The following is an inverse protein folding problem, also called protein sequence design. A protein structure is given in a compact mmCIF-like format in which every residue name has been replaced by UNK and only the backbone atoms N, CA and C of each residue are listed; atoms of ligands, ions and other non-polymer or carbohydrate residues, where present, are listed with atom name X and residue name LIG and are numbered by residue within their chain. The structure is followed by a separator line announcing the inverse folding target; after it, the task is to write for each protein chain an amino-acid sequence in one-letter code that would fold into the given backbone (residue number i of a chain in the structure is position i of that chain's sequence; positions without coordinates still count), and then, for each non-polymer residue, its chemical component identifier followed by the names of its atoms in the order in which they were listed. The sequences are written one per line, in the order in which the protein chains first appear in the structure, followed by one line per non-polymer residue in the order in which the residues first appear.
data_IF_814622894527
#
_entry.id   IF_814622894527
#
_cell.length_a   1.000
_cell.length_b   1.000
_cell.length_c   1.000
_cell.angle_alpha   90.00
_cell.angle_beta   90.00
_cell.angle_gamma   90.00
#
_symmetry.space_group_name_H-M   'P 1'
#
loop_
_entity.id
_entity.type
_entity.pdbx_description
1 polymer ?
#
# COMPACT_ATOMS: atom_id res chain seq x y z
N UNK A 1 -18.72 12.10 6.57
CA UNK A 1 -20.13 12.01 5.90
C UNK A 1 -21.32 12.59 6.37
N UNK A 2 -21.26 13.26 7.88
CA UNK A 2 -22.83 13.79 8.02
C UNK A 2 -23.51 14.68 7.25
N UNK A 3 -22.48 15.22 6.66
CA UNK A 3 -22.76 16.53 5.57
C UNK A 3 -23.53 15.44 4.51
N UNK A 4 -22.94 14.28 3.97
CA UNK A 4 -23.96 13.65 2.78
C UNK A 4 -25.38 13.45 3.66
N UNK A 5 -25.24 13.03 5.19
CA UNK A 5 -26.48 12.28 5.73
C UNK A 5 -27.97 12.93 6.05
N UNK A 6 -27.41 14.11 6.29
CA UNK A 6 -28.36 15.08 6.97
C UNK A 6 -28.54 16.77 6.64
N UNK A 7 -27.30 16.96 5.25
CA UNK A 7 -27.57 18.42 4.66
C UNK A 7 -27.31 18.13 3.35
N UNK A 8 -28.12 17.56 2.81
CA UNK A 8 -28.09 16.98 1.43
C UNK A 8 -27.87 18.52 0.13
N UNK A 9 -28.55 19.51 0.64
CA UNK A 9 -28.44 20.88 -0.20
C UNK A 9 -27.26 21.21 0.15
N UNK A 10 -26.49 21.21 1.20
CA UNK A 10 -25.61 22.12 1.11
C UNK A 10 -24.14 20.96 0.82
N UNK A 11 -24.19 19.55 0.77
CA UNK A 11 -23.50 18.97 -0.10
C UNK A 11 -23.87 18.59 -1.45
N UNK A 12 -25.15 18.85 -1.81
CA UNK A 12 -24.78 18.95 -3.60
C UNK A 12 -24.45 20.18 -3.87
N UNK A 13 -24.16 21.17 -3.42
CA UNK A 13 -23.99 23.52 -3.70
C UNK A 13 -22.25 22.36 -3.23
N UNK A 14 -21.80 22.29 -2.83
CA UNK A 14 -19.92 21.87 -2.19
C UNK A 14 -19.89 21.04 -3.21
N UNK A 15 -20.22 20.09 -3.51
CA UNK A 15 -19.50 18.82 -4.28
C UNK A 15 -19.99 18.81 -5.52
N UNK A 16 -21.01 19.46 -5.76
CA UNK A 16 -21.85 19.84 -7.53
C UNK A 16 -20.50 19.82 -8.63
N UNK A 17 -20.28 18.48 -8.93
CA UNK A 17 -19.20 17.88 -10.05
C UNK A 17 -19.56 18.87 -11.70
N UNK A 18 -20.92 19.01 -11.69
CA UNK A 18 -21.84 18.96 -13.00
C UNK A 18 -20.85 19.82 -13.76
N UNK A 19 -20.43 21.25 -13.94
CA UNK A 19 -19.52 21.91 -14.36
C UNK A 19 -17.87 21.42 -14.48
N UNK A 20 -17.49 20.22 -13.60
CA UNK A 20 -16.35 19.73 -13.52
C UNK A 20 -16.34 19.10 -14.90
N UNK A 21 -15.31 19.73 -16.45
CA UNK A 21 -15.25 19.03 -18.03
C UNK A 21 -14.45 17.86 -17.05
N UNK A 22 -14.80 16.60 -17.08
CA UNK A 22 -13.53 15.65 -17.20
C UNK A 22 -12.93 15.47 -18.52
N UNK A 23 -13.28 16.13 -19.17
CA UNK A 23 -12.78 15.88 -20.73
C UNK A 23 -11.56 17.17 -20.69
N UNK A 24 -11.81 18.23 -20.14
CA UNK A 24 -10.79 19.22 -20.07
C UNK A 24 -9.07 18.81 -20.15
N UNK A 25 -8.87 17.94 -19.65
CA UNK A 25 -7.82 17.45 -19.60
C UNK A 25 -7.62 16.40 -20.57
N UNK A 26 -6.78 15.91 -21.97
CA UNK A 26 -7.01 15.01 -22.73
C UNK A 26 -6.40 13.68 -21.62
N UNK A 27 -6.88 12.49 -22.17
CA UNK A 27 -6.23 11.43 -21.55
C UNK A 27 -5.01 10.87 -21.64
N UNK A 28 -4.62 11.53 -22.93
CA UNK A 28 -2.74 11.25 -23.07
C UNK A 28 -2.29 12.10 -21.79
N UNK A 29 -2.25 13.42 -21.58
CA UNK A 29 -2.03 13.76 -20.40
C UNK A 29 -1.87 13.40 -19.09
N UNK A 30 -2.84 12.73 -18.80
CA UNK A 30 -3.22 11.93 -17.32
C UNK A 30 -2.26 10.34 -17.81
N UNK A 31 -2.06 9.88 -18.44
CA UNK A 31 -1.33 8.91 -18.30
C UNK A 31 0.21 8.82 -18.01
N UNK A 32 0.94 8.93 -16.86
CA UNK A 32 2.00 8.71 -16.75
C UNK A 32 2.71 7.42 -16.82
N UNK A 33 2.71 6.94 -18.21
CA UNK A 33 2.93 5.97 -18.21
C UNK A 33 4.52 5.23 -18.11
N UNK A 34 5.43 6.14 -18.03
CA UNK A 34 7.03 5.93 -17.86
C UNK A 34 6.97 5.86 -16.25
N UNK A 35 6.10 6.93 -15.79
CA UNK A 35 6.16 6.66 -14.62
C UNK A 35 5.93 5.56 -13.66
N UNK A 36 4.83 4.88 -14.10
CA UNK A 36 4.25 3.79 -13.75
C UNK A 36 4.55 2.40 -14.07
N UNK A 37 5.27 2.29 -14.91
CA UNK A 37 6.52 1.29 -15.53
C UNK A 37 7.57 1.35 -14.78
N UNK A 38 8.25 2.40 -14.31
CA UNK A 38 9.06 2.55 -13.24
C UNK A 38 8.71 2.12 -11.51
N UNK A 39 7.59 2.61 -11.58
CA UNK A 39 7.03 1.61 -10.11
C UNK A 39 6.99 0.36 -10.20
N UNK A 40 6.43 -0.14 -11.21
CA UNK A 40 5.84 -1.72 -11.57
C UNK A 40 7.21 -2.24 -11.44
N UNK A 41 8.31 -1.83 -12.07
CA UNK A 41 9.68 -2.53 -12.02
C UNK A 41 10.72 -2.43 -10.41
N UNK A 42 10.39 -1.11 -9.97
CA UNK A 42 10.84 -1.14 -8.88
C UNK A 42 9.73 -2.33 -7.65
N UNK A 43 8.89 -2.14 -7.96
CA UNK A 43 7.32 -3.26 -6.92
C UNK A 43 8.09 -4.72 -7.48
N UNK A 44 8.49 -5.11 -8.41
CA UNK A 44 8.78 -6.18 -9.07
C UNK A 44 10.39 -6.45 -7.61
N UNK A 45 11.17 -5.93 -8.33
CA UNK A 45 12.56 -5.82 -7.87
C UNK A 45 12.98 -6.29 -6.13
N UNK A 46 11.48 -5.25 -5.63
CA UNK A 46 11.37 -5.18 -4.08
C UNK A 46 10.75 -6.75 -3.48
N UNK A 47 9.93 -7.58 -4.59
CA UNK A 47 9.32 -8.16 -4.03
C UNK A 47 10.18 -9.49 -4.06
N UNK A 48 11.29 -9.48 -5.18
CA UNK A 48 11.99 -10.96 -5.49
C UNK A 48 13.13 -10.30 -4.67
N UNK A 49 13.44 -9.59 -3.58
CA UNK A 49 14.70 -9.35 -2.71
C UNK A 49 13.96 -9.09 -1.30
N UNK A 50 12.39 -8.65 -1.14
CA UNK A 50 12.05 -9.20 0.04
C UNK A 50 11.88 -10.65 0.18
N UNK A 51 11.55 -11.46 -0.26
CA UNK A 51 11.38 -13.32 0.14
C UNK A 51 12.73 -13.09 0.92
N UNK A 52 14.16 -13.48 -0.25
CA UNK A 52 15.60 -14.08 0.75
C UNK A 52 15.87 -12.95 1.88
N UNK A 53 15.26 -11.99 1.83
CA UNK A 53 15.62 -11.02 2.96
C UNK A 53 15.12 -11.17 4.03
N UNK A 54 13.87 -11.54 4.07
CA UNK A 54 13.21 -11.91 5.27
C UNK A 54 13.25 -13.54 5.90
N UNK A 55 13.51 -14.55 4.78
CA UNK A 55 14.13 -15.26 5.14
C UNK A 55 16.03 -15.23 5.63
N UNK A 56 16.73 -14.66 5.47
CA UNK A 56 17.31 -14.52 6.13
C UNK A 56 17.75 -13.91 7.40
N UNK A 57 16.88 -13.13 7.82
CA UNK A 57 16.40 -12.51 8.83
C UNK A 57 15.65 -13.39 9.72
N UNK A 58 14.93 -14.31 9.29
CA UNK A 58 14.54 -15.13 10.01
C UNK A 58 14.95 -16.34 10.66
N UNK A 59 15.85 -16.65 9.28
CA UNK A 59 17.10 -17.81 9.83
C UNK A 59 18.18 -17.00 11.19
N UNK A 60 18.41 -15.99 10.74
CA UNK A 60 19.83 -15.12 11.33
C UNK A 60 18.58 -15.15 13.32
N UNK A 61 17.24 -14.65 13.40
CA UNK A 61 16.86 -14.33 14.60
C UNK A 61 16.93 -15.77 15.09
N UNK A 62 16.29 -16.66 14.30
CA UNK A 62 16.45 -17.90 15.03
C UNK A 62 17.90 -18.79 15.11
N UNK A 63 18.81 -18.49 14.89
CA UNK A 63 19.98 -18.71 15.51
C UNK A 63 20.28 -18.20 16.54
N UNK A 64 20.44 -16.42 16.56
CA UNK A 64 20.60 -15.97 17.40
C UNK A 64 19.44 -15.55 18.35
N UNK A 65 18.52 -15.88 18.35
CA UNK A 65 17.62 -16.13 19.62
C UNK A 65 17.88 -17.16 20.80
N UNK A 66 18.18 -16.69 21.89
CA UNK A 66 18.23 -17.53 23.16
C UNK A 66 16.69 -17.71 23.48
N UNK A 67 15.90 -18.09 22.83
CA UNK A 67 14.47 -18.48 22.68
C UNK A 67 14.49 -20.21 22.55
N UNK A 68 15.15 -20.80 22.05
CA UNK A 68 15.65 -22.25 21.72
C UNK A 68 15.53 -23.14 22.99
N UNK A 69 15.81 -21.73 24.15
CA UNK A 69 16.04 -22.44 25.72
C UNK A 69 14.79 -22.93 26.31
N UNK A 70 13.81 -22.05 26.27
CA UNK A 70 12.38 -21.71 26.79
C UNK A 70 10.96 -22.66 26.55
N UNK A 71 11.33 -23.70 26.14
CA UNK A 71 10.53 -24.27 25.12
C UNK A 71 11.00 -26.02 25.86
N UNK A 72 11.97 -26.15 26.32
CA UNK A 72 12.69 -27.05 26.25
C UNK A 72 12.91 -27.54 28.12
N UNK A 73 12.92 -26.45 29.01
CA UNK A 73 12.97 -26.61 30.28
C UNK A 73 11.31 -26.65 30.95
N UNK A 74 10.43 -26.82 29.76
CA UNK A 74 8.64 -27.13 30.84
C UNK A 74 8.29 -28.23 30.64
N UNK A 75 9.44 -29.21 30.42
CA UNK A 75 9.16 -30.67 30.35
C UNK A 75 10.01 -31.45 31.47
N UNK A 76 9.98 -30.42 32.63
CA UNK A 76 10.25 -31.64 34.05
C UNK A 76 9.26 -32.44 34.53
#
# INVERSE_FOLDING_TARGET
MELFFFRHAEYERLYNCTGLDIDSIPLERRQFVPESIAVCVLCAIYYVLYVPCMYSLWKHMRENSCYKFMIVDHQG
#
